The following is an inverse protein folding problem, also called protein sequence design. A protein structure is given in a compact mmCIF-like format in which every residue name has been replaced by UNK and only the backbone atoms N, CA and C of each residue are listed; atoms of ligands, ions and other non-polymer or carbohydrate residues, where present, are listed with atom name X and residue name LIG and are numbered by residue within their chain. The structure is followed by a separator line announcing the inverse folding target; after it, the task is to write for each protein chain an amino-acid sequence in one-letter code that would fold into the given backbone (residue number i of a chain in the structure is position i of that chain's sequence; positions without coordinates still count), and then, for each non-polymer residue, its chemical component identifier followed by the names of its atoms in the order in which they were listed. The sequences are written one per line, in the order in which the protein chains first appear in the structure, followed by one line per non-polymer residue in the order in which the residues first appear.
data_IF_246528787139
#
_entry.id   IF_246528787139
#
_cell.length_a   1.000
_cell.length_b   1.000
_cell.length_c   1.000
_cell.angle_alpha   90.00
_cell.angle_beta   90.00
_cell.angle_gamma   90.00
#
_symmetry.space_group_name_H-M   'P 1'
#
loop_
_entity.id
_entity.type
_entity.pdbx_description
1 polymer ?
#
# COMPACT_ATOMS: atom_id res chain seq x y z
N UNK A 1 -0.06 -3.77 -15.45
CA UNK A 1 1.57 -4.61 -14.68
C UNK A 1 1.46 -4.30 -13.55
N UNK A 2 1.41 -6.14 -13.67
CA UNK A 2 1.78 -7.04 -11.93
C UNK A 2 2.58 -6.45 -11.10
N UNK A 3 2.55 -6.02 -10.00
CA UNK A 3 3.61 -6.05 -8.87
C UNK A 3 4.47 -7.00 -9.13
N UNK A 4 5.66 -7.02 -9.15
CA UNK A 4 7.03 -8.25 -8.95
C UNK A 4 7.52 -8.30 -7.98
N UNK A 5 7.91 -9.71 -7.44
CA UNK A 5 8.77 -9.25 -5.85
C UNK A 5 10.50 -8.48 -6.14
N UNK A 6 10.72 -7.92 -5.13
CA UNK A 6 12.17 -6.89 -5.24
C UNK A 6 12.12 -6.03 -6.54
N UNK A 7 10.84 -5.29 -6.44
CA UNK A 7 10.47 -3.80 -7.10
C UNK A 7 10.03 -2.78 -5.70
N UNK A 8 11.02 -1.95 -6.04
CA UNK A 8 10.22 -0.65 -4.97
C UNK A 8 8.64 -0.44 -5.65
N UNK A 9 7.79 -0.20 -5.16
CA UNK A 9 6.46 0.31 -5.58
C UNK A 9 5.55 1.57 -4.66
N UNK A 10 5.18 2.49 -5.49
CA UNK A 10 4.72 3.43 -4.79
C UNK A 10 3.02 2.92 -5.49
N UNK A 11 2.25 2.91 -4.02
CA UNK A 11 1.16 2.83 -3.49
C UNK A 11 0.14 3.44 -2.99
N UNK A 12 -1.22 4.07 -3.95
CA UNK A 12 -1.91 4.75 -2.67
C UNK A 12 -2.85 4.17 -2.69
N UNK A 13 -3.87 4.46 -0.75
CA UNK A 13 -4.36 3.29 -0.40
C UNK A 13 -5.54 3.55 0.43
N UNK A 14 -5.78 3.26 0.80
CA UNK A 14 -7.16 3.60 1.94
C UNK A 14 -7.69 2.39 2.99
N UNK A 15 -7.19 2.26 4.31
CA UNK A 15 -7.90 1.31 4.65
C UNK A 15 -8.81 1.97 5.65
N UNK A 16 -10.11 0.63 5.49
CA UNK A 16 -11.34 1.62 6.10
C UNK A 16 -11.94 0.11 7.06
N UNK A 17 -12.58 0.16 8.13
CA UNK A 17 -12.52 -0.67 9.00
C UNK A 17 -14.66 -1.51 8.04
N UNK A 18 -14.74 -2.55 8.37
CA UNK A 18 -16.12 -3.01 7.66
C UNK A 18 -17.22 -1.70 8.31
N UNK A 19 -17.15 -1.10 9.22
CA UNK A 19 -18.20 0.08 9.35
C UNK A 19 -18.13 1.51 8.60
N UNK A 20 -16.73 1.61 7.64
CA UNK A 20 -16.24 2.48 6.84
C UNK A 20 -15.96 3.44 7.52
N UNK A 21 -15.38 2.94 8.64
CA UNK A 21 -14.26 4.28 9.42
C UNK A 21 -13.13 4.21 8.60
N UNK A 22 -12.44 5.57 8.43
CA UNK A 22 -11.33 5.42 8.01
C UNK A 22 -9.66 5.32 9.06
N UNK A 23 -9.35 3.87 8.66
CA UNK A 23 -8.02 3.73 9.67
C UNK A 23 -7.14 4.28 9.27
N UNK A 24 -6.49 4.13 8.02
CA UNK A 24 -5.41 4.81 7.22
C UNK A 24 -4.90 5.07 6.32
N UNK A 25 -4.53 6.09 5.34
CA UNK A 25 -4.76 6.55 3.97
C UNK A 25 -3.12 7.04 3.66
N UNK A 26 -2.64 6.88 2.18
CA UNK A 26 -1.90 7.19 1.63
C UNK A 26 -2.71 7.82 0.60
N UNK A 27 -2.73 9.17 0.64
CA UNK A 27 -2.92 9.98 -0.81
C UNK A 27 -1.59 9.01 -2.15
N UNK A 28 -2.00 9.75 -3.16
CA UNK A 28 -1.55 9.47 -4.29
C UNK A 28 -0.07 10.82 -4.39
N UNK A 29 -0.71 12.14 -3.82
CA UNK A 29 0.54 12.96 -4.05
C UNK A 29 1.55 12.38 -3.06
N UNK A 30 1.27 11.44 -1.52
CA UNK A 30 2.28 11.24 -0.90
C UNK A 30 1.81 9.33 -0.77
N UNK A 31 2.31 8.67 -1.84
CA UNK A 31 2.13 7.50 -2.15
C UNK A 31 2.95 6.37 -1.20
N UNK A 32 2.88 5.16 -0.43
CA UNK A 32 3.47 4.87 0.11
C UNK A 32 4.47 3.79 -0.97
N UNK A 33 6.32 4.19 -0.41
CA UNK A 33 7.25 3.49 -1.15
C UNK A 33 6.91 2.22 -0.37
N UNK A 34 6.81 1.12 -1.25
CA UNK A 34 6.73 -0.67 -0.60
C UNK A 34 7.95 -1.37 -1.42
N UNK A 35 8.81 -1.68 -0.82
CA UNK A 35 9.53 -2.86 -0.79
C UNK A 35 8.62 -4.47 -0.96
N UNK A 36 7.82 -4.78 -2.66
CA UNK A 36 7.42 -5.62 -2.71
C UNK A 36 8.14 -6.95 -2.15
N UNK A 37 7.98 -7.82 -1.34
CA UNK A 37 8.16 -9.41 -0.52
C UNK A 37 9.45 -9.19 -0.05
N UNK A 38 9.41 -8.23 1.04
CA UNK A 38 10.26 -8.01 2.77
C UNK A 38 9.11 -8.72 3.63
N UNK A 39 7.33 -8.89 3.41
CA UNK A 39 6.62 -9.09 4.52
C UNK A 39 6.46 -10.53 4.66
N UNK A 40 6.91 -11.44 3.87
CA UNK A 40 6.40 -13.06 3.67
C UNK A 40 7.56 -13.97 4.21
N UNK A 41 7.71 -14.21 5.57
CA UNK A 41 9.01 -15.35 6.59
C UNK A 41 7.79 -16.15 6.81
#
# INVERSE_FOLDING_TARGET
MKVAKDLVVSLAYQVRTEDGVLVDESPVSSALAYLAGLGTR
#
